data_IF_494527645829
#
_entry.id   IF_494527645829
#
_cell.length_a   1.000
_cell.length_b   1.000
_cell.length_c   1.000
_cell.angle_alpha   90.00
_cell.angle_beta   90.00
_cell.angle_gamma   90.00
#
_symmetry.space_group_name_H-M   'P 1'
#
loop_
_entity.id
_entity.type
_entity.pdbx_description
1 polymer ?
#
# COMPACT_ATOMS: atom_id res chain seq x y z
N UNK A 1 9.70 21.83 43.92
CA UNK A 1 9.34 20.82 44.68
C UNK A 1 7.95 20.36 44.32
N UNK A 2 6.95 20.46 43.16
CA UNK A 2 6.46 19.32 42.45
C UNK A 2 5.28 19.12 42.62
N UNK A 3 4.60 19.52 44.28
CA UNK A 3 3.72 19.12 45.05
C UNK A 3 3.07 18.66 43.78
N UNK A 4 2.45 19.35 42.74
CA UNK A 4 1.21 19.09 42.29
C UNK A 4 1.39 17.51 41.42
N UNK A 5 2.31 17.49 41.09
CA UNK A 5 2.73 15.94 40.66
C UNK A 5 2.66 15.12 41.18
N UNK A 6 2.83 15.14 42.59
CA UNK A 6 2.74 14.36 43.91
C UNK A 6 1.40 13.87 44.02
N UNK A 7 0.68 14.89 44.34
CA UNK A 7 -0.44 15.30 44.76
C UNK A 7 -1.92 14.54 43.70
N UNK A 8 -1.27 14.54 42.35
CA UNK A 8 -1.72 13.34 41.28
C UNK A 8 -1.58 11.95 41.27
N UNK A 9 -0.05 11.60 41.77
CA UNK A 9 0.11 10.41 41.96
C UNK A 9 -0.54 9.69 43.11
N UNK A 10 -0.74 10.52 44.32
CA UNK A 10 -1.29 10.13 45.81
C UNK A 10 -2.87 9.85 45.54
N UNK A 11 -3.54 10.83 44.71
CA UNK A 11 -5.08 10.71 44.25
C UNK A 11 -4.95 9.56 43.43
N UNK A 12 -4.23 9.02 42.56
CA UNK A 12 -4.20 7.64 41.34
C UNK A 12 -4.01 6.48 42.30
N UNK A 13 -3.18 6.94 42.75
CA UNK A 13 -3.09 5.24 43.86
C UNK A 13 -3.71 5.27 44.83
N UNK A 14 -4.64 5.95 44.92
CA UNK A 14 -6.13 5.94 46.11
C UNK A 14 -6.72 5.46 45.32
N UNK A 15 -7.78 6.10 43.92
CA UNK A 15 -8.37 5.37 43.54
C UNK A 15 -8.35 4.14 42.69
N UNK A 16 -6.80 3.64 42.57
CA UNK A 16 -6.02 2.34 41.97
C UNK A 16 -6.46 1.44 43.27
N UNK A 17 -6.69 1.77 44.20
CA UNK A 17 -7.00 1.07 45.46
C UNK A 17 -5.29 0.41 46.11
N UNK A 18 -4.24 0.74 45.56
CA UNK A 18 -2.97 0.79 46.30
C UNK A 18 -2.62 1.53 47.60
N UNK A 19 -3.76 2.25 48.43
CA UNK A 19 -3.69 2.63 49.49
C UNK A 19 -4.13 0.77 50.70
N UNK A 20 -4.11 0.41 51.62
CA UNK A 20 -4.37 -0.49 52.61
C UNK A 20 -5.09 0.31 53.32
N UNK A 21 -6.46 -0.46 52.93
CA UNK A 21 -7.99 0.31 53.75
C UNK A 21 -7.22 -0.31 55.43
N UNK A 22 -7.78 -0.08 56.30
CA UNK A 22 -7.28 -0.52 57.77
C UNK A 22 -8.41 -1.03 58.13
N UNK A 23 -10.06 -0.54 57.84
CA UNK A 23 -11.27 -0.65 58.38
C UNK A 23 -11.83 -1.78 57.51
N UNK A 24 -11.80 -3.00 57.64
CA UNK A 24 -12.42 -3.95 57.42
C UNK A 24 -14.22 -3.81 56.78
N UNK A 25 -14.83 -2.84 57.82
CA UNK A 25 -16.49 -2.62 57.84
C UNK A 25 -16.82 -1.59 56.71
N UNK A 26 -17.07 -1.84 55.48
CA UNK A 26 -17.67 -1.29 54.48
C UNK A 26 -19.19 -0.02 54.51
N UNK A 27 -19.13 0.14 55.94
CA UNK A 27 -20.18 1.37 56.18
C UNK A 27 -19.85 2.08 57.07
N UNK A 28 -19.33 3.25 56.45
CA UNK A 28 -19.35 4.58 57.39
C UNK A 28 -20.51 5.66 57.21
N UNK A 29 -21.84 5.09 56.79
CA UNK A 29 -22.91 6.09 56.77
C UNK A 29 -23.17 7.24 58.63
N UNK A 30 -22.12 7.88 58.22
CA UNK A 30 -22.54 8.78 59.97
C UNK A 30 -23.64 9.60 59.24
N UNK A 31 -24.72 9.44 59.91
CA UNK A 31 -25.88 10.26 60.04
C UNK A 31 -24.83 11.79 60.66
N UNK A 32 -25.21 12.55 59.98
CA UNK A 32 -24.49 14.10 60.39
C UNK A 32 -25.97 14.64 60.94
N UNK A 33 -26.38 14.91 62.12
CA UNK A 33 -27.42 15.54 62.48
C UNK A 33 -27.00 17.14 61.76
N UNK A 34 -27.44 17.38 60.74
CA UNK A 34 -27.79 18.52 60.44
C UNK A 34 -28.82 19.04 60.70
N UNK A 35 -28.43 20.32 61.22
CA UNK A 35 -29.81 21.31 62.01
C UNK A 35 -30.72 21.50 61.18
N UNK A 36 -31.77 21.08 61.02
CA UNK A 36 -33.11 21.49 60.37
C UNK A 36 -33.45 22.60 60.42
N UNK A 37 -33.43 23.68 61.47
CA UNK A 37 -33.68 24.73 61.16
C UNK A 37 -32.32 26.15 62.00
N UNK A 38 -32.72 26.78 60.53
CA UNK A 38 -31.98 28.54 60.66
C UNK A 38 -32.80 29.38 61.27
N UNK A 39 -33.79 29.28 61.49
CA UNK A 39 -34.67 30.31 61.69
C UNK A 39 -34.95 30.80 63.21
N UNK A 40 -34.29 29.45 64.23
CA UNK A 40 -34.92 29.61 65.60
C UNK A 40 -33.51 29.93 66.54
N UNK A 41 -32.36 30.98 65.55
CA UNK A 41 -31.24 31.11 66.42
C UNK A 41 -31.23 32.41 66.07
N UNK A 42 -31.88 33.37 67.53
CA UNK A 42 -31.84 34.16 67.63
C UNK A 42 -30.48 34.41 67.97
N UNK A 43 -30.11 35.84 66.98
CA UNK A 43 -28.71 36.36 67.55
C UNK A 43 -27.87 36.64 68.18
N UNK A 44 -28.65 37.01 69.82
CA UNK A 44 -28.31 36.85 71.16
C UNK A 44 -28.33 36.07 71.88
N UNK A 45 -29.02 34.60 71.98
CA UNK A 45 -29.08 33.66 72.58
C UNK A 45 -28.25 32.35 72.23
N UNK A 46 -27.20 32.16 71.39
CA UNK A 46 -26.16 31.60 71.66
C UNK A 46 -25.42 31.57 72.26
N UNK A 47 -26.02 29.89 72.89
CA UNK A 47 -24.78 29.26 73.90
C UNK A 47 -23.88 28.51 73.09
N UNK A 48 -22.25 29.42 73.19
CA UNK A 48 -21.52 28.29 72.97
C UNK A 48 -21.11 27.25 73.56
N UNK A 49 -21.65 26.31 73.50
CA UNK A 49 -21.49 25.09 73.78
C UNK A 49 -20.32 24.36 72.91
N UNK A 50 -19.43 23.01 73.31
CA UNK A 50 -18.80 22.36 72.49
C UNK A 50 -19.92 21.53 71.65
N UNK A 51 -20.10 21.67 70.50
CA UNK A 51 -21.01 20.58 70.22
C UNK A 51 -20.47 19.30 69.94
N UNK A 52 -21.34 18.57 70.57
CA UNK A 52 -21.33 16.73 71.27
C UNK A 52 -21.20 16.33 69.62
N UNK A 53 -20.54 15.10 69.35
CA UNK A 53 -20.32 14.23 68.13
C UNK A 53 -20.10 15.27 66.53
N UNK A 54 -19.01 16.11 67.01
CA UNK A 54 -18.42 16.60 65.55
C UNK A 54 -17.84 15.39 64.73
N UNK A 55 -18.08 14.92 63.47
CA UNK A 55 -16.64 14.56 62.96
C UNK A 55 -15.39 15.00 62.47
N UNK A 56 -14.30 14.37 62.93
CA UNK A 56 -13.08 15.32 62.76
C UNK A 56 -12.69 15.74 61.21
N UNK A 57 -11.97 16.96 61.37
CA UNK A 57 -12.05 17.47 60.48
C UNK A 57 -10.97 16.95 59.11
N UNK A 58 -10.44 16.01 59.39
CA UNK A 58 -9.65 15.18 58.62
C UNK A 58 -9.97 13.85 58.68
N UNK A 59 -9.90 13.04 57.83
CA UNK A 59 -9.31 11.64 58.17
C UNK A 59 -8.05 11.31 57.23
N UNK A 60 -7.66 10.27 57.51
CA UNK A 60 -6.14 9.52 56.79
C UNK A 60 -6.95 9.28 55.66
N UNK A 61 -6.13 9.18 54.54
CA UNK A 61 -6.62 8.28 53.18
C UNK A 61 -6.49 7.02 53.70
N UNK A 62 -5.94 6.13 54.49
CA UNK A 62 -5.77 4.97 54.98
C UNK A 62 -7.45 4.37 55.72
N UNK A 63 -8.34 5.04 55.98
CA UNK A 63 -9.21 5.13 56.49
C UNK A 63 -10.50 4.76 56.11
N UNK A 64 -10.18 5.73 55.02
CA UNK A 64 -11.60 5.88 54.05
C UNK A 64 -11.28 4.55 52.47
N UNK A 65 -12.30 4.16 52.29
CA UNK A 65 -12.14 2.94 51.10
C UNK A 65 -12.51 3.68 49.86
N UNK A 66 -11.65 3.81 49.05
CA UNK A 66 -12.05 4.71 47.61
C UNK A 66 -13.26 4.32 46.83
N UNK A 67 -13.56 5.25 45.99
CA UNK A 67 -14.91 4.31 45.34
C UNK A 67 -14.35 4.20 43.89
N UNK A 68 -14.79 3.02 43.23
CA UNK A 68 -14.66 2.68 41.53
C UNK A 68 -14.86 3.78 40.92
N UNK A 69 -13.55 4.34 40.41
CA UNK A 69 -13.47 4.98 39.23
C UNK A 69 -12.49 4.63 38.06
N UNK A 70 -13.47 5.31 37.09
CA UNK A 70 -12.88 4.22 35.77
C UNK A 70 -11.78 5.72 35.14
N UNK A 71 -12.59 6.90 35.34
CA UNK A 71 -11.27 7.68 34.33
C UNK A 71 -11.33 9.10 35.36
N UNK A 72 -10.13 9.88 35.15
CA UNK A 72 -10.04 11.30 36.08
C UNK A 72 -9.95 12.27 34.08
N UNK A 73 -10.76 13.21 35.10
CA UNK A 73 -10.96 14.36 34.04
C UNK A 73 -10.71 15.69 34.79
N UNK A 74 -10.06 16.44 33.80
CA UNK A 74 -9.63 17.92 34.04
C UNK A 74 -10.20 18.99 33.38
N UNK A 75 -10.34 19.98 33.40
CA UNK A 75 -11.05 21.48 32.29
C UNK A 75 -10.45 21.88 32.97
N UNK A 76 -9.37 23.27 31.77
CA UNK A 76 -8.49 24.06 32.93
C UNK A 76 -8.22 24.64 31.28
N UNK A 77 -8.02 26.16 31.69
CA UNK A 77 -7.47 27.30 30.68
C UNK A 77 -6.10 26.56 29.93
N UNK A 78 -6.33 26.75 28.56
CA UNK A 78 -5.40 26.24 27.55
C UNK A 78 -4.37 27.38 27.52
N UNK A 79 -2.84 27.13 28.40
CA UNK A 79 -1.43 27.39 28.48
C UNK A 79 -0.46 26.57 28.52
N UNK A 80 0.65 26.95 28.14
CA UNK A 80 1.89 26.17 27.83
C UNK A 80 2.37 25.56 29.40
N UNK A 81 1.93 25.89 30.10
CA UNK A 81 2.78 25.96 31.60
C UNK A 81 1.64 24.37 32.12
N UNK A 82 0.56 24.77 31.88
CA UNK A 82 -0.65 24.06 31.94
C UNK A 82 -0.87 22.26 31.56
N UNK A 83 -0.79 22.81 29.93
CA UNK A 83 -0.07 21.97 29.27
C UNK A 83 1.12 21.11 29.49
N UNK A 84 1.97 21.58 29.87
CA UNK A 84 3.61 20.98 30.08
C UNK A 84 2.84 19.54 31.90
N UNK A 85 2.15 20.41 32.52
CA UNK A 85 2.08 19.66 33.51
C UNK A 85 1.15 18.45 33.29
N UNK A 86 -0.07 18.89 32.30
CA UNK A 86 -0.98 17.64 32.38
C UNK A 86 -0.12 16.68 31.41
N UNK A 87 0.59 16.90 30.75
CA UNK A 87 1.82 16.05 29.72
C UNK A 87 2.39 15.08 30.51
N UNK A 88 2.87 15.61 31.58
CA UNK A 88 3.67 14.93 32.93
C UNK A 88 2.92 13.91 33.58
N UNK A 89 1.67 14.27 33.68
CA UNK A 89 0.94 13.52 34.27
C UNK A 89 0.16 12.50 33.39
N UNK A 90 0.50 12.28 32.11
CA UNK A 90 -0.33 12.00 31.54
C UNK A 90 -1.55 11.51 31.09
N UNK A 91 -1.88 12.91 30.82
CA UNK A 91 -3.48 13.05 30.15
C UNK A 91 -3.68 13.39 29.01
N UNK A 92 -4.65 12.64 28.62
CA UNK A 92 -4.46 13.10 26.93
C UNK A 92 -6.34 14.00 26.81
N UNK A 93 -5.93 14.94 25.30
CA UNK A 93 -6.88 15.78 25.26
C UNK A 93 -7.82 15.60 24.68
N UNK A 94 -8.98 16.05 24.36
CA UNK A 94 -10.15 15.03 24.35
C UNK A 94 -11.35 16.36 23.32
N UNK A 95 -11.33 17.32 24.26
CA UNK A 95 -11.39 18.42 23.82
C UNK A 95 -11.04 20.18 23.91
N UNK A 96 -11.52 21.08 22.80
CA UNK A 96 -11.08 22.54 23.03
C UNK A 96 -11.81 23.09 22.76
N UNK A 97 -12.42 23.99 23.19
CA UNK A 97 -13.36 24.96 23.21
C UNK A 97 -12.63 26.18 21.99
N UNK A 98 -13.56 26.37 20.76
CA UNK A 98 -12.86 26.98 20.19
C UNK A 98 -13.22 28.69 20.33
N UNK A 99 -14.27 28.98 21.31
CA UNK A 99 -14.13 30.43 21.33
C UNK A 99 -13.40 30.28 22.94
N UNK A 100 -12.38 31.42 22.90
CA UNK A 100 -11.78 31.99 24.28
C UNK A 100 -12.93 32.72 25.30
N UNK A 101 -12.15 32.04 26.72
CA UNK A 101 -13.18 32.74 27.74
C UNK A 101 -12.79 34.41 27.58
N UNK A 102 -14.20 35.01 27.81
CA UNK A 102 -14.13 36.62 27.78
C UNK A 102 -13.49 37.29 29.32
N UNK A 103 -13.45 36.16 29.93
CA UNK A 103 -12.55 36.48 31.28
C UNK A 103 -11.09 36.54 31.27
N UNK A 104 -10.80 35.03 30.86
CA UNK A 104 -9.05 34.92 30.77
C UNK A 104 -8.31 35.17 29.33
N UNK A 105 -9.17 35.34 28.39
CA UNK A 105 -8.70 34.79 26.71
C UNK A 105 -8.34 33.92 26.61
N UNK A 106 -8.18 32.62 27.20
CA UNK A 106 -7.72 31.63 27.35
C UNK A 106 -8.99 30.60 26.90
N UNK A 107 -8.57 29.66 26.23
CA UNK A 107 -9.45 28.45 25.35
C UNK A 107 -9.37 27.05 26.62
N UNK A 108 -10.99 26.93 26.71
CA UNK A 108 -11.11 25.56 27.91
C UNK A 108 -10.35 24.28 26.85
N UNK A 109 -9.46 23.42 27.61
CA UNK A 109 -8.84 22.15 27.08
C UNK A 109 -9.46 21.40 28.24
N UNK A 110 -10.40 20.07 28.04
CA UNK A 110 -10.57 19.13 28.73
C UNK A 110 -9.41 17.71 28.53
N UNK A 111 -9.10 17.15 29.34
CA UNK A 111 -8.17 15.96 29.45
C UNK A 111 -8.73 15.15 30.10
N UNK A 112 -8.53 14.15 29.28
CA UNK A 112 -8.57 12.75 30.81
C UNK A 112 -7.80 11.69 30.60
N UNK A 113 -7.83 11.09 32.03
CA UNK A 113 -6.84 9.91 32.27
C UNK A 113 -7.64 8.64 32.67
N UNK A 114 -7.60 7.59 31.76
CA UNK A 114 -7.87 6.48 32.25
C UNK A 114 -7.33 6.19 33.50
N UNK A 115 -8.21 5.17 34.25
CA UNK A 115 -7.53 4.74 35.45
C UNK A 115 -8.23 3.03 35.95
N UNK A 116 -8.89 2.76 34.53
CA UNK A 116 -9.23 0.75 34.35
C UNK A 116 -8.86 0.79 33.62
N UNK A 117 -8.15 -0.50 33.52
CA UNK A 117 -7.75 -1.89 32.12
C UNK A 117 -8.80 -1.13 30.55
N UNK A 118 -10.27 -1.12 31.67
CA UNK A 118 -11.67 -1.60 30.18
C UNK A 118 -11.63 0.00 29.44
N UNK A 119 -11.13 1.48 29.57
CA UNK A 119 -11.19 2.53 29.29
C UNK A 119 -10.67 2.74 28.56
N UNK A 120 -9.28 1.94 27.79
CA UNK A 120 -8.40 2.75 26.51
C UNK A 120 -8.82 2.28 24.98
N UNK A 121 -9.50 1.22 24.61
CA UNK A 121 -10.38 1.89 23.38
C UNK A 121 -10.95 2.96 23.09
N UNK A 122 -11.98 2.91 23.86
CA UNK A 122 -12.93 4.40 24.11
C UNK A 122 -12.18 5.55 23.79
N UNK A 123 -10.91 5.91 25.31
CA UNK A 123 -10.43 7.22 25.07
C UNK A 123 -9.21 6.88 23.62
N UNK A 124 -8.58 5.93 23.29
CA UNK A 124 -7.97 6.20 22.06
C UNK A 124 -8.52 6.58 20.99
N UNK A 125 -9.99 5.94 20.51
CA UNK A 125 -11.30 6.58 19.57
C UNK A 125 -11.48 8.01 19.43
N UNK A 126 -11.83 8.54 21.00
CA UNK A 126 -11.55 9.97 21.16
C UNK A 126 -10.66 10.93 21.06
N UNK A 127 -9.46 10.47 21.53
CA UNK A 127 -8.10 11.15 20.89
C UNK A 127 -7.84 10.88 19.28
N UNK A 128 -8.34 9.81 19.57
CA UNK A 128 -7.79 9.81 17.57
C UNK A 128 -9.36 10.95 16.82
N UNK A 129 -10.12 11.04 17.38
CA UNK A 129 -11.30 12.09 16.66
C UNK A 129 -10.83 13.43 17.21
N UNK A 130 -9.98 13.38 18.19
CA UNK A 130 -10.31 14.78 18.45
C UNK A 130 -8.38 15.29 17.93
N UNK A 131 -7.34 14.91 17.56
CA UNK A 131 -6.55 15.42 16.62
C UNK A 131 -6.98 15.32 14.92
N UNK A 132 -7.84 14.80 14.67
CA UNK A 132 -8.70 15.36 13.17
C UNK A 132 -9.25 16.51 13.34
N UNK A 133 -10.31 16.67 14.29
CA UNK A 133 -10.98 18.04 14.77
C UNK A 133 -10.19 18.89 14.42
N UNK A 134 -9.01 18.75 15.68
CA UNK A 134 -8.65 19.60 15.72
C UNK A 134 -7.51 20.34 14.61
N UNK A 135 -6.85 19.54 13.73
CA UNK A 135 -6.10 19.60 12.63
C UNK A 135 -7.20 20.18 11.84
N UNK A 136 -8.32 19.88 11.45
CA UNK A 136 -9.67 20.62 10.91
C UNK A 136 -9.86 22.06 11.28
N UNK A 137 -9.69 22.51 12.60
CA UNK A 137 -10.12 23.39 13.21
C UNK A 137 -9.00 24.70 13.18
N UNK A 138 -7.55 24.25 12.90
CA UNK A 138 -6.50 24.90 12.73
C UNK A 138 -6.22 26.29 11.75
N UNK A 139 -6.91 26.12 10.68
CA UNK A 139 -7.35 26.98 9.81
C UNK A 139 -7.75 27.85 9.84
N UNK A 140 -8.84 27.90 11.21
CA UNK A 140 -10.00 28.95 10.88
C UNK A 140 -9.62 29.28 12.60
N UNK A 141 -10.61 28.72 13.75
CA UNK A 141 -10.69 28.65 15.15
C UNK A 141 -8.94 29.54 15.78
N UNK A 142 -8.22 28.63 15.14
CA UNK A 142 -7.11 28.50 15.82
C UNK A 142 -6.12 28.89 14.69
N UNK A 143 -5.88 29.63 14.09
CA UNK A 143 -5.01 30.23 13.39
C UNK A 143 -3.96 31.13 13.73
N UNK A 144 -4.63 31.60 14.64
CA UNK A 144 -3.52 33.02 15.49
C UNK A 144 -2.74 32.37 16.95
N UNK A 145 -3.60 30.72 17.11
CA UNK A 145 -2.24 30.30 17.98
C UNK A 145 -1.00 30.21 18.18
N UNK A 146 -0.18 30.25 18.66
CA UNK A 146 1.39 29.76 18.56
C UNK A 146 1.84 28.69 18.32
N UNK A 147 2.79 28.57 17.20
CA UNK A 147 2.56 26.99 16.23
C UNK A 147 3.39 25.96 17.31
N UNK A 148 4.53 26.73 18.14
CA UNK A 148 4.62 25.48 19.22
C UNK A 148 3.51 25.53 20.02
N UNK A 149 2.76 25.88 20.71
CA UNK A 149 1.49 25.40 21.42
C UNK A 149 0.59 24.27 20.83
N UNK A 150 0.29 25.18 19.39
CA UNK A 150 -0.24 23.40 18.59
C UNK A 150 -0.35 22.49 18.85
N UNK A 151 1.48 23.06 18.28
CA UNK A 151 2.35 21.57 18.13
C UNK A 151 2.22 20.46 19.61
N UNK A 152 2.50 20.88 20.48
CA UNK A 152 2.17 20.50 21.58
C UNK A 152 1.06 19.95 22.46
N UNK A 153 -0.82 20.61 21.84
CA UNK A 153 -1.63 20.05 22.14
C UNK A 153 -1.45 18.38 21.32
N UNK A 154 -1.49 18.86 19.87
CA UNK A 154 -1.12 17.25 19.12
C UNK A 154 0.14 16.56 19.44
N UNK A 155 0.79 16.77 20.38
CA UNK A 155 2.18 16.30 21.20
C UNK A 155 1.41 15.44 22.56
N UNK A 156 0.68 16.01 22.83
CA UNK A 156 -0.69 15.29 24.27
C UNK A 156 -0.64 13.61 24.39
N UNK A 157 0.37 13.14 24.23
CA UNK A 157 0.21 11.79 24.17
C UNK A 157 0.24 10.51 25.24
N UNK A 158 -0.34 9.59 25.47
CA UNK A 158 0.07 8.84 26.46
C UNK A 158 0.79 7.74 25.74
N UNK A 159 1.51 7.21 25.93
CA UNK A 159 1.87 5.82 25.43
C UNK A 159 1.18 4.64 25.30
N UNK A 160 0.78 4.35 26.41
CA UNK A 160 -0.57 3.47 26.41
C UNK A 160 -1.60 3.46 25.67
N UNK A 161 -1.92 4.42 24.83
CA UNK A 161 -3.02 4.82 24.20
C UNK A 161 -2.84 4.89 22.99
N UNK A 162 -1.40 5.54 22.98
CA UNK A 162 -1.04 5.52 21.61
C UNK A 162 -0.64 4.54 20.78
N UNK A 163 -0.32 2.76 21.77
CA UNK A 163 -0.04 1.88 21.34
C UNK A 163 -1.56 1.13 21.03
N UNK A 164 -2.69 1.69 21.19
CA UNK A 164 -4.18 1.29 21.00
C UNK A 164 -4.76 1.81 20.02
N UNK A 165 -4.16 2.69 19.25
CA UNK A 165 -4.61 3.68 17.80
C UNK A 165 -3.66 2.93 16.98
N UNK A 166 -4.60 2.22 15.87
CA UNK A 166 -4.29 1.99 14.62
C UNK A 166 -3.93 3.33 13.76
N UNK A 167 -2.79 3.27 13.51
CA UNK A 167 -2.24 4.22 12.11
C UNK A 167 -2.70 3.10 11.13
N UNK A 168 -3.32 3.73 10.12
CA UNK A 168 -3.64 3.47 8.66
C UNK A 168 -2.95 4.34 7.84
N UNK A 169 -1.44 3.69 7.53
CA UNK A 169 -1.01 3.86 6.44
C UNK A 169 -1.53 4.19 5.12
N UNK A 170 -1.38 5.27 4.39
CA UNK A 170 -2.39 5.34 2.93
C UNK A 170 -1.42 4.94 2.18
N UNK A 171 -1.73 3.89 1.20
CA UNK A 171 -1.33 3.25 -0.22
C UNK A 171 -1.26 4.18 -1.38
N UNK A 172 -0.54 4.07 -1.83
CA UNK A 172 -0.44 5.36 -3.43
C UNK A 172 -1.19 5.48 -4.11
N UNK A 173 -2.35 4.27 -3.77
CA UNK A 173 -3.46 4.60 -4.71
C UNK A 173 -4.38 6.00 -4.06
N UNK A 174 -4.29 5.99 -2.34
CA UNK A 174 -5.00 6.50 -1.93
C UNK A 174 -4.52 8.11 -1.84
N UNK A 175 -2.87 7.98 -1.84
CA UNK A 175 -2.73 9.36 -1.89
C UNK A 175 -2.80 10.08 -3.45
N UNK A 176 -2.91 8.96 -4.66
CA UNK A 176 -3.18 9.51 -5.58
C UNK A 176 -4.26 10.38 -6.18
N UNK A 177 -5.25 10.27 -5.15
CA UNK A 177 -7.13 10.87 -5.16
C UNK A 177 -6.45 12.00 -4.42
N UNK A 178 -5.75 12.40 -3.73
CA UNK A 178 -5.54 13.67 -2.65
C UNK A 178 -4.41 14.75 -3.48
N UNK A 179 -3.36 13.98 -4.02
CA UNK A 179 -2.11 14.66 -5.10
C UNK A 179 -1.95 13.58 -6.08
N UNK A 180 -1.97 14.77 -6.98
CA UNK A 180 -1.76 14.41 -8.44
C UNK A 180 -0.56 14.30 -8.99
N UNK A 181 0.05 13.21 -9.99
CA UNK A 181 1.47 13.34 -9.94
C UNK A 181 2.32 14.40 -10.41
N UNK A 182 1.23 15.32 -11.30
CA UNK A 182 1.85 16.63 -11.90
C UNK A 182 2.63 17.60 -10.37
N UNK A 183 1.27 17.48 -9.01
CA UNK A 183 1.88 17.92 -7.85
C UNK A 183 2.99 17.42 -7.13
N UNK A 184 3.43 15.82 -7.35
CA UNK A 184 4.53 15.60 -7.00
C UNK A 184 5.60 15.87 -7.35
N UNK A 185 5.59 15.82 -9.06
CA UNK A 185 6.88 16.61 -10.03
C UNK A 185 6.76 18.13 -9.22
N UNK A 186 6.22 19.14 -8.97
CA UNK A 186 6.08 20.32 -8.69
C UNK A 186 6.43 20.21 -7.61
N UNK A 187 6.30 19.57 -6.75
CA UNK A 187 7.20 19.48 -4.99
C UNK A 187 8.35 18.89 -5.28
N UNK A 188 8.58 17.67 -5.87
CA UNK A 188 9.89 17.47 -6.43
C UNK A 188 10.82 18.93 -6.84
N UNK A 189 10.45 19.49 -8.00
CA UNK A 189 10.83 20.99 -8.87
C UNK A 189 10.90 21.66 -7.85
N UNK A 190 10.30 21.90 -6.69
CA UNK A 190 10.74 22.84 -5.18
C UNK A 190 11.77 22.29 -4.56
N UNK A 191 11.71 21.29 -4.00
CA UNK A 191 13.07 20.55 -3.46
C UNK A 191 14.50 20.71 -4.09
N UNK A 192 14.42 20.64 -5.58
CA UNK A 192 15.27 20.86 -5.82
C UNK A 192 15.83 22.81 -6.39
N UNK A 193 15.33 23.40 -5.97
CA UNK A 193 15.50 24.70 -5.79
C UNK A 193 15.13 25.39 -7.18
N UNK A 194 13.88 24.37 -8.48
CA UNK A 194 14.05 24.69 -9.58
C UNK A 194 12.47 26.45 -9.37
N UNK A 195 11.66 26.08 -8.53
CA UNK A 195 10.40 26.57 -8.05
C UNK A 195 10.38 27.40 -6.85
N UNK A 196 9.40 28.21 -6.34
CA UNK A 196 9.87 29.01 -5.68
C UNK A 196 8.27 28.62 -4.80
N UNK A 197 8.93 28.90 -3.47
CA UNK A 197 7.90 28.22 -2.57
C UNK A 197 6.27 28.42 -2.87
N UNK A 198 5.64 29.80 -3.16
CA UNK A 198 4.36 30.16 -3.21
C UNK A 198 3.74 28.91 -4.71
N UNK A 199 4.90 28.77 -5.47
CA UNK A 199 4.04 27.54 -6.30
C UNK A 199 3.55 26.23 -5.68
N UNK A 200 3.67 25.99 -4.52
CA UNK A 200 3.76 24.59 -3.92
C UNK A 200 2.53 24.58 -2.12
N UNK A 201 2.22 26.20 -2.79
CA UNK A 201 1.61 26.42 -1.22
C UNK A 201 -0.12 26.21 -1.35
N UNK A 202 -0.51 25.45 -2.11
CA UNK A 202 -1.30 24.59 -2.80
C UNK A 202 -1.83 23.16 -2.25
N UNK A 203 -0.52 22.86 -2.15
CA UNK A 203 0.27 21.31 -2.13
C UNK A 203 0.44 20.93 -0.07
N UNK A 204 0.86 21.91 0.09
CA UNK A 204 1.59 22.16 1.57
C UNK A 204 0.56 21.64 2.57
N UNK A 205 -1.08 22.77 2.84
CA UNK A 205 -2.33 22.14 3.51
C UNK A 205 -2.15 20.45 3.61
N UNK A 206 -2.51 20.27 2.27
CA UNK A 206 -2.43 18.37 2.14
C UNK A 206 -1.60 17.47 2.57
N UNK A 207 -0.35 18.43 2.74
CA UNK A 207 0.85 17.45 3.14
C UNK A 207 1.08 17.55 4.62
N UNK A 208 0.54 18.13 4.53
CA UNK A 208 0.70 19.05 6.64
C UNK A 208 -0.22 18.03 7.16
N UNK A 209 -1.96 18.24 6.33
CA UNK A 209 -2.92 16.90 7.63
C UNK A 209 -2.44 15.44 7.14
N UNK A 210 -1.56 15.27 5.95
CA UNK A 210 -1.29 13.68 5.59
C UNK A 210 -0.36 13.41 6.75
N UNK A 211 0.93 14.19 7.05
CA UNK A 211 1.70 14.01 7.97
C UNK A 211 1.44 14.02 9.50
N UNK A 212 0.60 15.42 9.60
CA UNK A 212 0.08 15.21 10.86
C UNK A 212 -1.61 14.29 11.64
N UNK A 213 -1.97 13.85 10.70
CA UNK A 213 -2.72 12.71 10.93
C UNK A 213 -2.09 11.69 10.63
N UNK A 214 -0.33 11.04 10.86
CA UNK A 214 0.09 9.99 11.08
C UNK A 214 -0.37 8.74 9.89
N UNK A 215 -0.76 9.54 8.38
CA UNK A 215 -0.79 8.85 7.38
C UNK A 215 0.48 8.37 6.52
N UNK A 216 1.24 9.18 7.16
CA UNK A 216 2.35 8.83 6.32
C UNK A 216 3.11 7.51 6.84
N UNK A 217 4.52 6.91 6.73
CA UNK A 217 5.17 5.65 7.23
C UNK A 217 5.48 6.30 8.65
N UNK A 218 5.67 5.67 9.73
CA UNK A 218 6.35 5.81 10.79
C UNK A 218 7.85 6.26 10.82
N UNK A 219 8.31 5.87 9.88
CA UNK A 219 9.70 6.39 10.13
C UNK A 219 10.06 7.54 9.48
N UNK A 220 9.56 8.44 9.17
CA UNK A 220 8.98 9.96 8.62
C UNK A 220 9.30 10.88 10.15
N UNK A 221 10.32 11.14 10.63
CA UNK A 221 10.58 11.57 11.63
C UNK A 221 10.82 12.87 11.44
N UNK A 222 9.98 13.65 12.00
CA UNK A 222 10.53 15.37 11.47
C UNK A 222 11.10 16.04 12.92
N UNK A 223 12.06 16.84 13.12
CA UNK A 223 12.06 17.64 14.32
C UNK A 223 10.99 18.66 14.51
N UNK A 224 10.95 19.08 15.79
CA UNK A 224 10.04 19.57 16.65
C UNK A 224 9.64 21.17 15.90
N UNK A 225 10.96 21.81 15.67
CA UNK A 225 10.70 22.76 14.78
C UNK A 225 10.65 22.72 13.21
N UNK A 226 10.59 21.89 12.60
CA UNK A 226 10.08 21.27 11.32
C UNK A 226 8.80 20.57 10.91
N UNK A 227 8.31 20.65 12.60
CA UNK A 227 7.09 20.23 12.46
C UNK A 227 6.15 21.51 12.64
N UNK A 228 6.53 22.60 13.99
CA UNK A 228 5.81 23.62 13.88
C UNK A 228 5.93 23.82 12.71
N UNK A 229 7.27 24.62 11.47
CA UNK A 229 6.98 25.07 10.46
C UNK A 229 5.93 24.56 9.38
N UNK A 230 6.25 23.20 9.55
CA UNK A 230 5.17 22.64 8.56
C UNK A 230 3.35 22.87 8.82
N UNK A 231 3.18 23.12 9.83
CA UNK A 231 2.08 23.59 10.93
C UNK A 231 1.29 24.81 10.84
N UNK A 232 2.47 25.49 10.81
CA UNK A 232 2.33 27.12 10.88
C UNK A 232 2.02 27.52 9.01
N UNK A 233 2.59 27.04 7.80
CA UNK A 233 2.16 27.22 6.63
C UNK A 233 1.48 26.34 6.46
N UNK A 234 1.08 24.79 7.01
CA UNK A 234 0.07 24.60 6.11
C UNK A 234 -0.99 24.19 6.68
N UNK A 235 -1.11 24.14 7.93
CA UNK A 235 -2.65 24.30 8.42
C UNK A 235 -2.77 25.56 9.14
N UNK A 236 -2.15 26.62 9.75
CA UNK A 236 -2.29 27.90 10.51
C UNK A 236 -2.63 29.03 9.02
N UNK A 237 -1.88 28.84 8.10
CA UNK A 237 -1.60 30.15 6.68
C UNK A 237 -0.91 31.12 7.25
N UNK A 238 -0.07 30.66 8.23
CA UNK A 238 1.07 31.71 8.44
C UNK A 238 2.18 32.25 7.73
N UNK A 239 1.95 33.65 7.96
CA UNK A 239 2.84 34.86 6.73
C UNK A 239 4.40 34.21 7.46
N UNK A 240 5.70 34.12 6.98
CA UNK A 240 6.79 33.75 7.38
C UNK A 240 7.33 34.54 8.27
N UNK A 241 6.71 36.42 8.30
CA UNK A 241 7.48 37.01 9.20
C UNK A 241 6.90 36.93 10.55
N UNK A 242 5.27 36.46 10.63
CA UNK A 242 4.89 35.74 12.21
C UNK A 242 5.19 34.48 12.49
N UNK A 243 5.92 33.94 11.70
CA UNK A 243 6.51 32.26 11.88
C UNK A 243 7.75 32.97 12.60
N UNK A 244 8.97 34.04 12.15
CA UNK A 244 10.17 34.37 12.68
C UNK A 244 9.73 34.84 13.87
N UNK A 245 9.29 35.60 14.52
CA UNK A 245 8.76 36.36 15.70
C UNK A 245 8.00 35.13 16.12
N UNK A 246 7.70 34.03 16.16
CA UNK A 246 7.38 32.96 17.09
C UNK A 246 8.49 32.13 17.21
N UNK A 247 9.27 32.08 16.40
CA UNK A 247 10.74 31.16 16.81
C UNK A 247 11.68 32.18 16.93
N UNK A 248 11.55 32.65 18.14
CA UNK A 248 12.60 32.79 18.70
C UNK A 248 13.57 34.43 18.20
N UNK A 249 12.67 35.29 17.22
CA UNK A 249 13.44 36.14 16.42
C UNK A 249 14.09 35.48 15.12
N UNK A 250 13.90 34.21 14.74
CA UNK A 250 14.98 33.72 13.52
C UNK A 250 14.88 34.48 12.61
N UNK A 251 15.86 34.47 11.50
CA UNK A 251 16.15 35.97 10.40
C UNK A 251 15.03 34.70 9.51
N UNK A 252 14.46 35.29 7.96
CA UNK A 252 13.38 34.50 7.38
C UNK A 252 14.15 33.69 7.05
N UNK A 253 15.70 33.72 6.31
CA UNK A 253 16.07 32.67 5.41
C UNK A 253 16.55 31.41 6.09
N UNK A 254 16.88 31.50 7.23
CA UNK A 254 16.70 30.00 8.41
C UNK A 254 15.51 29.49 8.40
N UNK A 255 14.12 30.05 8.54
CA UNK A 255 12.74 29.62 8.00
C UNK A 255 12.68 29.18 6.89
N UNK A 256 12.91 29.89 6.17
CA UNK A 256 12.75 29.14 4.22
C UNK A 256 13.28 27.81 4.52
N UNK A 257 14.92 28.17 5.23
CA UNK A 257 15.84 26.82 4.77
C UNK A 257 15.22 25.71 5.58
N UNK A 258 14.41 25.88 6.78
CA UNK A 258 13.61 24.49 7.43
C UNK A 258 12.96 24.31 7.23
N UNK A 259 12.37 25.33 6.55
CA UNK A 259 10.75 24.85 5.41
C UNK A 259 10.80 23.47 4.26
N UNK A 260 12.07 24.05 3.52
CA UNK A 260 12.85 23.73 2.17
C UNK A 260 13.33 22.29 2.55
N UNK A 261 13.67 22.29 3.82
CA UNK A 261 14.18 20.54 4.30
C UNK A 261 13.45 19.93 4.70
N UNK A 262 12.20 20.33 5.26
CA UNK A 262 10.53 19.87 5.81
C UNK A 262 9.90 19.04 4.10
N UNK A 263 9.89 19.99 3.51
CA UNK A 263 9.53 19.34 2.10
C UNK A 263 10.36 18.30 1.43
N UNK A 264 11.28 18.40 1.46
CA UNK A 264 13.07 17.47 0.85
C UNK A 264 12.36 15.96 1.69
N UNK A 265 12.09 15.89 2.87
CA UNK A 265 11.91 15.23 4.04
C UNK A 265 10.41 14.10 3.23
N UNK A 266 9.94 15.52 3.10
CA UNK A 266 8.25 14.95 2.57
C UNK A 266 8.22 14.20 1.29
N UNK A 267 8.85 14.75 0.05
CA UNK A 267 8.94 14.71 -0.95
C UNK A 267 10.01 12.85 -1.57
N UNK A 268 11.28 12.92 -0.58
CA UNK A 268 11.87 11.78 -0.88
C UNK A 268 11.25 10.57 0.00
N UNK A 269 10.00 10.87 1.19
CA UNK A 269 9.08 9.66 1.69
C UNK A 269 8.17 9.17 0.33
N UNK A 270 7.45 10.65 -0.22
CA UNK A 270 6.40 9.99 -1.00
C UNK A 270 7.03 9.49 -2.77
N UNK A 271 8.12 9.59 -2.76
CA UNK A 271 9.23 9.08 -4.23
C UNK A 271 10.01 7.93 -3.29
N UNK A 272 9.81 6.98 -2.03
CA UNK A 272 9.77 6.02 -1.91
C UNK A 272 8.56 5.19 -2.08
N UNK A 273 7.24 5.82 -1.66
CA UNK A 273 6.19 5.10 -1.66
C UNK A 273 5.76 5.03 -3.38
N UNK A 274 6.26 5.95 -3.84
CA UNK A 274 5.77 5.30 -5.42
C UNK A 274 6.72 4.61 -5.90
N UNK A 275 8.63 4.14 -5.71
CA UNK A 275 8.83 3.56 -6.07
C UNK A 275 8.48 1.78 -5.90
N UNK A 276 7.94 1.82 -4.56
CA UNK A 276 7.05 0.57 -3.92
C UNK A 276 6.51 0.39 -4.57
N UNK A 277 5.30 1.41 -4.86
CA UNK A 277 4.05 0.95 -5.57
C UNK A 277 4.50 0.40 -6.88
N UNK A 278 5.47 1.01 -7.77
CA UNK A 278 6.23 0.28 -9.05
C UNK A 278 6.60 -0.55 -8.67
N UNK A 279 7.25 -1.08 -8.01
CA UNK A 279 7.88 -2.40 -7.86
C UNK A 279 7.17 -4.00 -7.68
N UNK A 280 5.70 -3.41 -6.64
CA UNK A 280 4.30 -3.94 -6.72
C UNK A 280 3.99 -4.77 -7.92
N UNK A 281 3.84 -3.44 -8.48
CA UNK A 281 3.23 -3.80 -9.83
C UNK A 281 4.31 -4.48 -10.79
N UNK A 282 5.63 -4.33 -11.01
CA UNK A 282 6.23 -5.08 -12.09
C UNK A 282 6.58 -6.33 -11.32
N UNK A 283 6.41 -6.26 -9.98
CA UNK A 283 6.19 -7.69 -9.35
C UNK A 283 5.30 -8.86 -9.97
N UNK A 284 4.14 -8.64 -9.42
CA UNK A 284 2.95 -8.61 -10.36
C UNK A 284 3.12 -9.24 -11.13
N UNK A 285 3.28 -8.00 -12.54
CA UNK A 285 3.35 -8.23 -14.16
C UNK A 285 3.92 -9.08 -14.18
N UNK A 286 5.38 -9.54 -13.34
CA UNK A 286 6.40 -10.86 -13.69
C UNK A 286 5.90 -12.29 -12.99
N UNK A 287 5.28 -11.92 -12.11
CA UNK A 287 4.48 -13.58 -11.69
C UNK A 287 2.96 -14.07 -12.28
N UNK A 288 2.04 -12.79 -12.83
CA UNK A 288 1.60 -13.16 -14.49
C UNK A 288 1.94 -13.56 -15.05
N UNK A 289 2.75 -13.40 -16.36
CA UNK A 289 3.27 -13.96 -17.14
C UNK A 289 4.64 -14.79 -16.81
N UNK A 290 4.58 -15.52 -15.37
CA UNK A 290 5.08 -16.78 -15.11
C UNK A 290 3.62 -17.70 -14.93
N UNK A 291 2.88 -17.57 -14.39
CA UNK A 291 1.68 -18.10 -14.62
C UNK A 291 0.98 -18.38 -16.20
N UNK A 292 0.77 -17.37 -16.66
CA UNK A 292 0.70 -17.69 -18.23
C UNK A 292 1.58 -18.40 -18.94
N UNK A 293 2.66 -18.52 -18.70
CA UNK A 293 3.99 -19.73 -19.20
C UNK A 293 3.39 -20.66 -18.75
N UNK A 294 3.00 -20.89 -17.31
CA UNK A 294 2.78 -21.89 -16.71
C UNK A 294 1.39 -23.10 -17.19
N UNK A 295 0.72 -21.87 -17.70
CA UNK A 295 -0.75 -22.40 -17.93
C UNK A 295 -0.50 -22.79 -19.77
N UNK A 296 0.21 -21.95 -20.18
CA UNK A 296 0.40 -22.83 -21.76
C UNK A 296 1.43 -23.98 -21.87
N UNK A 297 2.18 -24.38 -20.46
CA UNK A 297 2.97 -25.57 -20.82
C UNK A 297 1.77 -26.64 -20.32
N UNK A 298 0.99 -26.09 -19.24
CA UNK A 298 -0.22 -27.37 -19.28
C UNK A 298 -0.89 -27.68 -20.30
N UNK A 299 -0.76 -27.36 -21.14
CA UNK A 299 -1.80 -27.50 -22.63
C UNK A 299 -0.51 -28.25 -23.75
N UNK A 300 0.37 -28.54 -23.24
CA UNK A 300 1.37 -29.46 -23.87
C UNK A 300 1.02 -30.97 -23.58
N UNK A 301 -0.21 -31.35 -23.92
CA UNK A 301 -0.46 -32.85 -23.82
C UNK A 301 0.67 -33.68 -24.31
N UNK A 302 1.12 -34.61 -23.48
CA UNK A 302 2.59 -35.20 -24.10
C UNK A 302 1.98 -35.86 -25.32
N UNK A 303 2.91 -35.71 -26.28
CA UNK A 303 2.88 -37.13 -27.45
C UNK A 303 2.44 -38.59 -27.52
N UNK A 304 1.27 -39.02 -27.44
CA UNK A 304 0.80 -40.27 -26.95
C UNK A 304 1.65 -41.51 -27.55
N UNK A 305 2.58 -41.64 -28.70
CA UNK A 305 2.92 -42.34 -29.22
C UNK A 305 4.59 -41.17 -29.44
N UNK A 306 5.45 -42.47 -29.20
CA UNK A 306 7.17 -41.77 -29.09
C UNK A 306 7.57 -41.54 -30.64
N UNK A 307 8.53 -40.45 -30.27
CA UNK A 307 9.18 -39.99 -31.95
C UNK A 307 9.64 -41.52 -32.44
N UNK A 308 10.17 -42.13 -31.94
CA UNK A 308 10.67 -43.59 -31.85
C UNK A 308 9.67 -44.65 -32.94
N UNK A 309 8.42 -44.53 -32.74
CA UNK A 309 7.21 -45.15 -33.25
C UNK A 309 7.00 -44.59 -34.50
N UNK A 310 6.57 -42.82 -34.22
CA UNK A 310 6.51 -42.36 -35.71
C UNK A 310 7.16 -42.74 -37.19
N UNK A 311 8.46 -42.59 -36.73
CA UNK A 311 10.02 -43.20 -37.22
C UNK A 311 9.64 -44.40 -37.63
N UNK A 312 9.24 -44.93 -36.90
CA UNK A 312 9.03 -46.72 -38.18
C UNK A 312 7.92 -46.57 -38.49
N UNK A 313 6.60 -46.16 -38.34
CA UNK A 313 5.82 -45.94 -38.93
C UNK A 313 6.01 -45.26 -40.37
N UNK A 314 6.59 -44.30 -40.68
CA UNK A 314 7.07 -43.64 -41.67
C UNK A 314 7.73 -44.57 -42.60
N UNK A 315 8.55 -45.27 -41.79
CA UNK A 315 10.02 -46.28 -42.80
C UNK A 315 9.31 -46.90 -43.22
N UNK A 316 8.47 -47.92 -42.14
CA UNK A 316 7.18 -49.02 -43.37
C UNK A 316 5.93 -48.35 -44.53
N UNK A 317 6.06 -46.84 -44.12
CA UNK A 317 5.04 -46.50 -45.54
C UNK A 317 6.22 -46.24 -46.64
N UNK A 318 7.46 -45.68 -46.44
CA UNK A 318 8.28 -45.90 -47.50
C UNK A 318 8.25 -46.89 -47.82
N UNK A 319 8.67 -48.03 -46.93
CA UNK A 319 9.25 -49.54 -47.80
C UNK A 319 7.70 -49.78 -48.53
N UNK A 320 6.63 -49.90 -48.38
CA UNK A 320 5.59 -50.22 -48.95
C UNK A 320 5.60 -49.54 -50.32
N UNK A 321 5.88 -47.78 -50.41
CA UNK A 321 5.55 -47.18 -51.72
C UNK A 321 6.75 -47.56 -52.42
N UNK A 322 7.78 -47.89 -52.17
CA UNK A 322 8.82 -48.07 -53.18
C UNK A 322 8.93 -49.77 -53.76
N UNK A 323 7.89 -50.45 -52.77
CA UNK A 323 7.83 -51.67 -53.45
C UNK A 323 6.72 -51.74 -54.45
N UNK A 324 5.71 -50.83 -54.25
CA UNK A 324 4.54 -50.63 -55.08
C UNK A 324 5.46 -50.06 -56.26
N UNK A 325 6.35 -48.45 -56.62
CA UNK A 325 6.78 -47.96 -57.92
C UNK A 325 7.81 -49.05 -57.91
N UNK A 326 8.43 -50.01 -57.35
CA UNK A 326 9.21 -51.12 -57.97
C UNK A 326 8.73 -51.98 -58.93
N UNK A 327 7.19 -52.89 -58.27
CA UNK A 327 6.35 -53.53 -59.11
C UNK A 327 5.78 -52.44 -60.39
N UNK A 328 5.15 -51.25 -60.17
CA UNK A 328 5.08 -50.71 -61.73
C UNK A 328 6.44 -50.35 -62.03
N UNK A 329 7.14 -50.00 -62.03
CA UNK A 329 9.01 -49.66 -63.01
C UNK A 329 8.80 -51.22 -63.69
N UNK A 330 8.79 -52.37 -62.98
CA UNK A 330 9.00 -53.33 -63.92
C UNK A 330 8.07 -53.59 -64.53
N UNK A 331 7.00 -53.58 -64.54
CA UNK A 331 5.59 -53.40 -65.05
C UNK A 331 5.84 -52.74 -66.58
N UNK A 332 6.40 -51.31 -66.50
CA UNK A 332 6.55 -50.54 -67.43
C UNK A 332 8.33 -51.23 -68.15
N UNK A 333 8.86 -51.61 -67.78
CA UNK A 333 10.13 -51.54 -68.25
C UNK A 333 9.79 -53.26 -68.99
N UNK A 334 9.09 -53.92 -68.71
CA UNK A 334 8.73 -55.68 -69.11
C UNK A 334 7.79 -55.00 -70.39
N UNK A 335 6.92 -54.19 -70.72
CA UNK A 335 6.83 -53.82 -71.67
C UNK A 335 7.34 -52.87 -72.69
N UNK A 336 8.01 -52.14 -72.37
CA UNK A 336 9.18 -51.52 -73.02
C UNK A 336 10.15 -52.17 -73.91
N UNK A 337 10.74 -52.83 -73.04
CA UNK A 337 12.11 -53.73 -73.34
C UNK A 337 12.12 -54.83 -74.87
N UNK A 338 10.88 -55.06 -75.30
CA UNK A 338 10.61 -55.70 -76.19
C UNK A 338 10.77 -55.65 -77.30
N UNK A 339 10.70 -54.09 -77.38
CA UNK A 339 10.78 -52.93 -78.85
C UNK A 339 12.34 -52.85 -78.99
N UNK A 340 13.37 -52.98 -77.83
CA UNK A 340 14.73 -52.95 -77.96
C UNK A 340 15.61 -54.12 -78.07
N UNK A 341 14.81 -55.73 -78.44
CA UNK A 341 15.46 -56.84 -78.45
C UNK A 341 16.01 -56.64 -80.12
N UNK A 342 16.98 -56.69 -80.11
CA UNK A 342 18.20 -56.51 -81.18
C UNK A 342 18.19 -58.12 -81.58
N UNK A 343 17.40 -58.55 -82.25
CA UNK A 343 17.27 -60.16 -82.86
C UNK A 343 18.40 -60.08 -84.29
N UNK A 344 19.61 -60.32 -83.85
CA UNK A 344 20.42 -60.39 -85.35
C UNK A 344 21.23 -62.42 -84.55
N UNK A 345 21.12 -62.73 -86.11
CA UNK A 345 22.13 -64.08 -85.83
C UNK A 345 23.64 -64.15 -85.20
N UNK A 346 24.30 -65.08 -84.65
CA UNK A 346 25.95 -64.27 -84.64
C UNK A 346 26.71 -64.32 -85.89
N UNK A 347 25.85 -64.90 -87.31
CA UNK A 347 26.69 -64.63 -88.46
C UNK A 347 27.00 -63.40 -88.92
N UNK A 348 25.34 -62.65 -88.48
CA UNK A 348 25.52 -61.52 -89.33
C UNK A 348 26.15 -60.43 -88.06
N UNK A 349 26.67 -60.40 -87.44
CA UNK A 349 27.26 -59.36 -86.61
C UNK A 349 29.02 -60.23 -86.07
N UNK A 350 29.43 -61.06 -86.89
CA UNK A 350 30.56 -61.56 -87.51
C UNK A 350 30.93 -60.80 -88.39
N UNK A 351 29.99 -60.68 -89.65
CA UNK A 351 30.24 -59.69 -90.60
C UNK A 351 29.98 -57.87 -90.74
N UNK A 352 29.63 -57.84 -89.58
CA UNK A 352 29.45 -56.57 -89.12
C UNK A 352 30.75 -55.95 -88.58
N UNK A 353 31.56 -57.00 -87.77
CA UNK A 353 32.69 -56.49 -86.93
C UNK A 353 33.72 -57.89 -87.55
N UNK A 354 34.10 -56.89 -88.82
CA UNK A 354 35.10 -57.51 -89.21
C UNK A 354 36.70 -57.24 -88.51
N UNK A 355 37.32 -58.60 -88.10
CA UNK A 355 38.40 -58.23 -87.31
C UNK A 355 38.95 -57.67 -87.79
N UNK A 356 40.16 -56.61 -87.42
CA UNK A 356 41.55 -56.49 -88.01
C UNK A 356 41.66 -54.59 -88.64
N UNK A 357 41.11 -54.04 -88.52
CA UNK A 357 41.51 -52.68 -88.77
C UNK A 357 40.42 -51.88 -87.60
N UNK A 358 41.47 -50.48 -87.07
CA UNK A 358 40.87 -49.63 -85.98
C UNK A 358 39.47 -49.00 -86.20
N UNK A 359 39.23 -48.51 -84.92
CA UNK A 359 38.39 -48.17 -84.75
C UNK A 359 37.53 -47.35 -86.08
N UNK A 360 35.98 -47.49 -87.07
CA UNK A 360 35.77 -46.93 -87.64
C UNK A 360 35.44 -45.53 -87.35
N UNK A 361 35.67 -44.38 -87.42
CA UNK A 361 34.75 -42.94 -87.40
C UNK A 361 33.68 -42.98 -88.42
N UNK A 362 32.47 -43.59 -87.64
CA UNK A 362 31.21 -43.73 -88.88
C UNK A 362 30.58 -44.82 -88.23
N UNK A 363 29.40 -44.79 -88.37
CA UNK A 363 28.12 -45.68 -87.75
C UNK A 363 27.67 -46.95 -88.51
N UNK A 364 28.00 -48.06 -87.79
CA UNK A 364 27.61 -49.31 -88.23
C UNK A 364 26.38 -49.64 -88.32
N UNK A 365 25.58 -50.18 -89.22
CA UNK A 365 24.50 -50.18 -89.85
C UNK A 365 24.29 -51.63 -89.88
N UNK A 366 23.65 -52.15 -89.39
CA UNK A 366 23.09 -53.73 -89.36
C UNK A 366 21.69 -53.87 -90.27
N UNK A 367 21.24 -54.26 -91.28
CA UNK A 367 20.11 -54.01 -91.69
C UNK A 367 18.92 -54.97 -91.20
N UNK A 368 18.38 -53.90 -90.71
CA UNK A 368 17.18 -54.43 -90.00
C UNK A 368 15.80 -54.44 -90.93
N UNK A 369 15.44 -56.42 -91.63
CA UNK A 369 14.29 -56.20 -93.09
C UNK A 369 12.39 -56.34 -91.97
N UNK A 370 12.51 -55.15 -92.15
CA UNK A 370 10.42 -54.86 -91.60
C UNK A 370 10.03 -53.92 -91.55
N UNK A 371 9.35 -52.92 -92.69
CA UNK A 371 8.30 -51.48 -92.13
C UNK A 371 7.88 -51.43 -90.93
N UNK A 372 7.53 -50.24 -90.58
CA UNK A 372 7.12 -49.65 -89.49
C UNK A 372 5.44 -49.57 -89.71
N UNK A 373 4.51 -50.40 -88.30
CA UNK A 373 3.37 -49.67 -88.49
C UNK A 373 2.91 -48.62 -87.03
N UNK A 374 2.46 -47.63 -87.44
CA UNK A 374 2.04 -46.32 -86.29
C UNK A 374 1.18 -47.23 -85.50
N UNK A 375 1.18 -47.33 -84.27
CA UNK A 375 0.36 -47.42 -83.43
C UNK A 375 -0.10 -45.71 -82.38
N UNK A 376 -1.21 -45.52 -82.34
CA UNK A 376 -1.89 -44.19 -82.08
C UNK A 376 -2.23 -43.50 -80.08
N UNK A 377 -1.54 -42.41 -80.71
CA UNK A 377 -1.76 -41.84 -79.40
C UNK A 377 -3.42 -41.47 -78.56
N UNK A 378 -3.46 -41.79 -77.48
CA UNK A 378 -4.66 -41.94 -76.74
C UNK A 378 -4.69 -40.35 -76.51
N UNK A 379 -5.79 -39.79 -76.87
CA UNK A 379 -6.44 -38.15 -76.07
C UNK A 379 -7.28 -38.52 -74.96
N UNK A 380 -7.56 -37.26 -74.17
CA UNK A 380 -8.23 -37.41 -73.13
C UNK A 380 -9.97 -37.80 -72.71
N UNK A 381 -10.51 -38.12 -71.70
CA UNK A 381 -11.80 -38.07 -71.39
C UNK A 381 -12.26 -36.99 -70.26
N UNK A 382 -12.23 -36.26 -69.80
CA UNK A 382 -13.24 -35.34 -68.47
C UNK A 382 -14.48 -36.70 -68.38
N UNK A 383 -14.47 -36.37 -67.04
CA UNK A 383 -15.97 -36.29 -66.47
C UNK A 383 -16.10 -36.47 -64.94
N UNK A 384 -16.70 -35.56 -64.71
CA UNK A 384 -17.36 -35.13 -63.00
C UNK A 384 -18.24 -35.92 -62.04
N UNK A 385 -17.53 -35.66 -61.18
CA UNK A 385 -18.49 -35.96 -59.64
C UNK A 385 -17.86 -35.73 -58.43
N UNK A 386 -18.18 -35.45 -57.53
CA UNK A 386 -19.30 -34.15 -56.72
C UNK A 386 -18.90 -34.54 -55.31
N UNK A 387 -19.54 -33.14 -54.47
CA UNK A 387 -19.48 -32.50 -53.53
C UNK A 387 -19.21 -32.86 -52.19
N UNK A 388 -18.33 -32.29 -51.04
CA UNK A 388 -18.88 -32.07 -49.96
C UNK A 388 -18.06 -31.00 -48.85
N UNK A 389 -18.71 -30.18 -48.43
CA UNK A 389 -18.45 -29.38 -48.12
C UNK A 389 -17.60 -29.55 -46.55
N UNK A 390 -16.54 -28.53 -46.03
CA UNK A 390 -16.17 -27.86 -44.43
C UNK A 390 -16.20 -26.47 -44.26
N UNK A 391 -16.50 -25.78 -43.95
CA UNK A 391 -17.04 -24.37 -43.09
C UNK A 391 -15.42 -23.52 -43.27
N UNK A 392 -15.08 -22.77 -43.43
CA UNK A 392 -14.20 -21.49 -42.89
C UNK A 392 -15.19 -20.66 -41.77
N UNK A 393 -14.58 -20.76 -40.27
CA UNK A 393 -14.63 -19.58 -39.77
C UNK A 393 -14.00 -18.38 -39.82
N UNK A 394 -14.96 -17.39 -39.86
CA UNK A 394 -13.87 -16.10 -39.82
C UNK A 394 -13.86 -15.43 -38.67
N UNK A 395 -13.18 -14.50 -37.91
CA UNK A 395 -13.25 -13.89 -36.71
C UNK A 395 -13.51 -14.27 -35.53
#
# INVERSE_FOLDING_TARGET
MGYGGRAMELLEHYYQGKFPCIKEDGQMKRKTNCVKDVETLQLLEEQIAPRTNLPPLLERLTERRAENLDYLGVSFGLTGELLKFWKKCSFVGVYLRQEASSLTGEHTLIALKNLSNNGIEWLSSFSSQFRTRFINLLPSSFCHFPSTLALSILQLRNKEIEGSITRRVLTRNEIGVVLSDNDLGRLSSFTHNLIDHRLIADIVPTLAKLFLNHNLSPTLQLAATQTAVLLAFGLQHKTMHIMCEELDGMPEAQVLALYKKTMRKLSIHLDEVCKDAVRERIGNEMEERGHKKMDQVTHMKALSKSLADELEEAAKEIEDRQERDKKKMIEELGTNLGQYIIKGDDDDWKDALKEGMSAPKGAISVRNKRAIQDMPIPEKNTDKEGMRKKKKMKR
#
